data_IF_398925683815
#
_entry.id   IF_398925683815
#
_cell.length_a   1.000
_cell.length_b   1.000
_cell.length_c   1.000
_cell.angle_alpha   90.00
_cell.angle_beta   90.00
_cell.angle_gamma   90.00
#
_symmetry.space_group_name_H-M   'P 1'
#
loop_
_entity.id
_entity.type
_entity.pdbx_description
1 polymer ?
#
# COMPACT_ATOMS: atom_id res chain seq x y z
N UNK A 1 23.69 -8.20 -13.25
CA UNK A 1 22.09 -7.44 -12.83
C UNK A 1 22.34 -6.64 -11.73
N UNK A 2 22.00 -5.11 -11.88
CA UNK A 2 22.68 -4.49 -10.93
C UNK A 2 20.96 -4.30 -10.09
N UNK A 3 21.16 -4.79 -9.25
CA UNK A 3 19.84 -4.88 -7.97
C UNK A 3 19.64 -3.60 -7.19
N UNK A 4 18.12 -3.10 -7.39
CA UNK A 4 17.93 -1.37 -6.75
C UNK A 4 17.75 -1.71 -5.61
N UNK A 5 18.40 -0.31 -4.83
CA UNK A 5 17.99 -0.56 -3.25
C UNK A 5 16.57 -0.21 -2.82
N UNK A 6 16.01 -1.47 -2.48
CA UNK A 6 14.15 -1.09 -2.18
C UNK A 6 14.27 -0.17 -1.27
N UNK A 7 12.97 0.73 -0.91
CA UNK A 7 12.82 1.49 0.06
C UNK A 7 11.21 1.55 0.24
N UNK A 8 10.97 0.56 0.93
CA UNK A 8 9.36 0.87 1.47
C UNK A 8 8.67 1.53 2.27
N UNK A 9 7.84 2.22 1.93
CA UNK A 9 7.04 3.28 2.55
C UNK A 9 5.65 1.95 3.11
N UNK A 10 5.44 2.36 4.21
CA UNK A 10 4.67 1.60 5.30
C UNK A 10 3.78 2.36 5.58
N UNK A 11 2.36 2.07 6.56
CA UNK A 11 1.46 3.12 7.25
C UNK A 11 0.03 2.28 7.64
N UNK A 12 -0.61 3.16 8.46
CA UNK A 12 -1.76 2.89 8.25
C UNK A 12 -2.59 3.81 7.16
N UNK A 13 -4.27 3.27 7.16
CA UNK A 13 -5.16 4.32 6.50
C UNK A 13 -5.41 5.93 6.99
N UNK A 14 -5.04 6.29 6.16
CA UNK A 14 -4.37 7.84 6.41
C UNK A 14 -3.90 8.71 7.09
N UNK A 15 -2.75 7.52 7.34
CA UNK A 15 -1.50 8.20 7.68
C UNK A 15 -0.60 9.12 6.55
N UNK A 16 -0.64 9.03 5.28
CA UNK A 16 -0.38 10.22 4.31
C UNK A 16 0.66 9.41 3.76
N UNK A 17 1.09 8.04 3.38
CA UNK A 17 1.66 7.46 2.99
C UNK A 17 2.28 7.45 1.19
N UNK A 18 0.90 8.00 0.48
CA UNK A 18 0.96 7.99 -0.64
C UNK A 18 1.05 10.20 -1.03
N UNK A 19 1.10 10.71 -0.27
CA UNK A 19 1.58 11.96 0.03
C UNK A 19 3.10 11.54 -0.23
N UNK A 20 3.34 11.15 1.18
CA UNK A 20 5.18 11.16 0.93
C UNK A 20 5.75 10.61 -0.16
N UNK A 21 4.80 9.55 -0.90
CA UNK A 21 5.38 9.03 -1.98
C UNK A 21 5.19 9.87 -3.05
N UNK A 22 4.29 10.89 -3.43
CA UNK A 22 4.25 11.97 -4.55
C UNK A 22 5.27 13.11 -4.18
N UNK A 23 5.85 13.04 -3.15
CA UNK A 23 6.85 14.20 -2.85
C UNK A 23 8.50 13.78 -2.97
N UNK A 24 8.66 12.23 -2.63
CA UNK A 24 9.53 11.32 -3.18
C UNK A 24 9.78 11.66 -4.96
N UNK A 25 8.61 11.41 -5.21
CA UNK A 25 8.43 11.49 -6.97
C UNK A 25 8.90 12.48 -7.75
N UNK A 26 8.65 13.91 -6.94
CA UNK A 26 9.12 14.93 -6.94
C UNK A 26 10.36 15.36 -7.11
N UNK A 27 11.38 14.45 -6.19
CA UNK A 27 12.31 14.56 -6.41
C UNK A 27 13.40 13.77 -7.07
N UNK A 28 12.38 12.94 -7.88
CA UNK A 28 13.04 12.12 -9.48
C UNK A 28 13.16 10.96 -8.97
N UNK A 29 12.50 10.41 -7.75
CA UNK A 29 12.82 9.05 -7.42
C UNK A 29 11.59 8.38 -8.37
N UNK A 30 12.17 6.76 -8.64
CA UNK A 30 10.58 6.02 -9.25
C UNK A 30 9.91 5.39 -7.69
N UNK A 31 9.06 5.59 -7.96
CA UNK A 31 7.72 5.00 -7.20
C UNK A 31 7.08 3.70 -7.34
N UNK A 32 6.42 2.46 -6.75
CA UNK A 32 6.45 1.01 -7.56
C UNK A 32 4.71 1.36 -6.28
N UNK A 33 3.29 1.59 -6.43
CA UNK A 33 2.68 1.50 -6.09
C UNK A 33 1.49 0.16 -5.52
N UNK A 34 2.22 -0.57 -4.77
CA UNK A 34 1.22 -2.10 -4.57
C UNK A 34 0.32 -1.99 -4.82
N UNK A 35 -0.61 -1.27 -4.22
CA UNK A 35 -2.37 -1.59 -4.16
C UNK A 35 -2.82 -1.15 -5.85
N UNK A 36 -2.13 0.34 -6.08
CA UNK A 36 -2.49 0.31 -7.75
C UNK A 36 -2.28 -0.59 -8.83
N UNK A 37 -1.22 -1.43 -8.62
CA UNK A 37 -0.66 -2.21 -9.63
C UNK A 37 -1.44 -3.67 -9.11
N UNK A 38 -2.17 -4.30 -8.48
CA UNK A 38 -2.95 -5.23 -8.01
C UNK A 38 -4.34 -4.61 -8.07
N UNK A 39 -4.62 -3.74 -8.18
CA UNK A 39 -5.82 -3.54 -9.40
C UNK A 39 -5.99 -3.66 -10.39
N UNK A 40 -4.45 -2.84 -10.94
CA UNK A 40 -4.20 -3.01 -12.45
C UNK A 40 -4.19 -4.78 -13.11
N UNK A 41 -3.26 -5.41 -12.35
CA UNK A 41 -3.71 -7.07 -12.35
C UNK A 41 -4.77 -7.34 -12.34
N UNK A 42 -5.77 -7.41 -11.61
CA UNK A 42 -6.93 -8.29 -11.09
C UNK A 42 -7.56 -7.61 -12.62
N UNK A 43 -7.71 -6.52 -12.87
CA UNK A 43 -8.33 -5.85 -14.64
C UNK A 43 -7.92 -6.69 -15.20
N UNK A 44 -6.64 -6.96 -15.55
CA UNK A 44 -6.10 -6.91 -16.95
C UNK A 44 -5.33 -8.65 -17.28
N UNK A 45 -4.96 -9.44 -16.45
CA UNK A 45 -4.82 -10.73 -16.51
C UNK A 45 -5.64 -11.42 -16.57
N UNK A 46 -6.14 -12.09 -17.63
CA UNK A 46 -7.27 -12.81 -17.56
C UNK A 46 -7.25 -14.28 -16.90
N UNK A 47 -6.10 -14.71 -16.27
CA UNK A 47 -6.05 -16.08 -15.72
C UNK A 47 -6.47 -15.36 -14.02
N UNK A 48 -5.89 -14.03 -13.72
CA UNK A 48 -6.29 -13.87 -12.17
C UNK A 48 -7.78 -13.46 -11.93
N UNK A 49 -8.11 -12.75 -13.38
CA UNK A 49 -9.56 -12.62 -13.49
C UNK A 49 -10.58 -13.45 -13.33
N UNK A 50 -10.25 -14.79 -14.00
CA UNK A 50 -10.78 -16.05 -14.14
C UNK A 50 -10.79 -16.53 -12.36
N UNK A 51 -9.73 -16.61 -12.16
CA UNK A 51 -9.69 -16.97 -9.70
C UNK A 51 -10.44 -16.40 -9.50
N UNK A 52 -10.81 -14.88 -9.73
CA UNK A 52 -11.58 -14.31 -8.63
C UNK A 52 -13.00 -14.26 -9.26
N UNK A 53 -13.07 -14.81 -10.32
CA UNK A 53 -14.66 -14.88 -10.73
C UNK A 53 -14.83 -16.37 -9.95
N UNK A 54 -14.33 -17.59 -9.89
CA UNK A 54 -14.48 -18.65 -9.42
C UNK A 54 -14.84 -18.35 -7.59
N UNK A 55 -13.67 -17.91 -7.63
CA UNK A 55 -13.95 -17.24 -6.40
C UNK A 55 -15.07 -16.68 -5.42
N UNK A 56 -15.38 -15.50 -6.27
CA UNK A 56 -16.68 -14.80 -6.10
C UNK A 56 -17.88 -14.52 -6.27
N UNK A 57 -17.77 -15.34 -7.60
CA UNK A 57 -18.75 -15.21 -8.36
C UNK A 57 -18.96 -14.27 -9.51
N UNK A 58 -19.83 -13.95 -10.62
CA UNK A 58 -19.57 -13.13 -11.53
C UNK A 58 -20.24 -11.79 -11.36
N UNK A 59 -20.19 -11.22 -9.90
CA UNK A 59 -20.66 -10.20 -9.22
C UNK A 59 -19.14 -9.25 -9.15
N UNK A 60 -18.26 -10.61 -9.11
CA UNK A 60 -16.56 -9.72 -9.34
C UNK A 60 -16.23 -8.83 -9.46
N UNK A 61 -17.32 -8.90 -11.02
CA UNK A 61 -16.89 -8.17 -12.16
C UNK A 61 -18.15 -6.98 -12.54
N UNK A 62 -18.00 -6.10 -12.80
CA UNK A 62 -19.11 -5.08 -13.93
C UNK A 62 -18.67 -4.59 -15.08
N UNK A 63 -19.43 -4.64 -15.95
CA UNK A 63 -18.89 -4.34 -17.11
C UNK A 63 -17.44 -4.57 -17.68
N UNK A 64 -16.92 -5.93 -16.80
CA UNK A 64 -15.54 -6.13 -17.53
C UNK A 64 -14.58 -5.45 -16.48
N UNK A 65 -14.62 -4.49 -15.12
CA UNK A 65 -14.09 -3.90 -14.11
C UNK A 65 -14.08 -4.28 -13.14
N UNK A 66 -13.38 -4.84 -12.18
CA UNK A 66 -13.24 -5.41 -11.18
C UNK A 66 -14.49 -4.98 -9.82
N UNK A 67 -15.68 -5.23 -9.54
CA UNK A 67 -16.84 -4.56 -8.39
C UNK A 67 -15.54 -4.43 -7.06
N UNK A 68 -14.58 -3.60 -6.32
CA UNK A 68 -13.96 -3.42 -5.39
C UNK A 68 -14.77 -3.02 -4.20
N UNK A 69 -16.05 -2.79 -4.89
CA UNK A 69 -16.86 -2.68 -3.19
C UNK A 69 -17.40 -4.05 -2.81
N UNK A 70 -17.67 -4.69 -4.00
CA UNK A 70 -18.24 -5.94 -3.85
C UNK A 70 -17.67 -7.26 -2.94
N UNK A 71 -16.40 -7.12 -3.43
CA UNK A 71 -14.60 -7.59 -2.96
C UNK A 71 -14.88 -7.34 -1.21
N UNK A 72 -14.61 -6.10 -0.95
CA UNK A 72 -13.95 -5.58 -0.27
C UNK A 72 -15.39 -6.00 1.25
N UNK A 73 -16.51 -6.07 0.35
CA UNK A 73 -17.65 -6.50 1.46
C UNK A 73 -17.78 -7.89 1.57
N UNK A 74 -17.12 -8.65 0.65
CA UNK A 74 -17.51 -10.07 1.06
C UNK A 74 -16.01 -10.26 2.02
N UNK A 75 -14.80 -10.17 1.65
CA UNK A 75 -13.44 -10.51 1.95
C UNK A 75 -13.50 -9.88 3.80
N UNK A 76 -14.30 -8.74 3.76
CA UNK A 76 -14.79 -8.48 5.23
C UNK A 76 -15.09 -9.20 6.35
N UNK A 77 -16.02 -9.63 5.41
CA UNK A 77 -17.49 -10.68 6.39
C UNK A 77 -16.68 -12.01 6.50
N UNK A 78 -15.57 -12.56 5.79
CA UNK A 78 -15.11 -13.62 5.40
C UNK A 78 -13.70 -13.67 5.38
N UNK A 79 -13.13 -14.23 6.29
CA UNK A 79 -11.46 -13.90 6.65
C UNK A 79 -10.73 -14.80 5.61
N UNK A 80 -10.98 -16.13 5.39
CA UNK A 80 -10.77 -17.12 4.20
C UNK A 80 -10.68 -16.80 3.14
N UNK A 81 -11.75 -16.16 2.43
CA UNK A 81 -12.13 -15.34 1.68
C UNK A 81 -10.86 -14.34 0.88
N UNK A 82 -10.11 -13.41 2.10
CA UNK A 82 -9.40 -12.81 2.35
C UNK A 82 -8.27 -13.59 1.90
N UNK A 83 -8.12 -14.63 2.43
CA UNK A 83 -6.40 -15.37 2.37
C UNK A 83 -6.39 -15.74 1.16
N UNK A 84 -7.84 -16.17 0.76
CA UNK A 84 -7.49 -16.57 -0.96
C UNK A 84 -7.19 -15.53 -1.62
N UNK A 85 -8.42 -14.48 -1.63
CA UNK A 85 -7.91 -13.92 -2.52
C UNK A 85 -6.00 -12.93 -2.64
N UNK A 86 -5.51 -12.47 -1.33
CA UNK A 86 -4.01 -12.68 -1.41
C UNK A 86 -3.57 -13.52 -2.03
N UNK A 87 -3.43 -15.24 -1.51
CA UNK A 87 -2.52 -15.85 -1.77
C UNK A 87 -2.95 -15.97 -4.06
N UNK A 88 -4.09 -15.70 -4.47
CA UNK A 88 -4.21 -15.14 -5.86
C UNK A 88 -2.68 -13.67 -6.41
N UNK A 89 -3.07 -13.04 -5.49
CA UNK A 89 -2.88 -11.67 -6.29
C UNK A 89 -1.55 -11.46 -5.27
N UNK A 90 -0.52 -11.98 -4.34
CA UNK A 90 0.70 -11.64 -4.13
C UNK A 90 1.58 -11.88 -4.95
N UNK A 91 1.63 -13.29 -5.01
CA UNK A 91 2.68 -13.67 -5.87
C UNK A 91 3.00 -13.06 -7.13
N UNK A 92 1.73 -12.14 -7.86
CA UNK A 92 1.69 -11.58 -9.38
C UNK A 92 2.02 -10.17 -9.03
N UNK A 93 1.83 -9.69 -8.14
CA UNK A 93 2.16 -8.15 -7.41
C UNK A 93 4.06 -8.49 -7.20
N UNK A 94 4.17 -9.59 -6.96
CA UNK A 94 5.88 -9.93 -6.08
C UNK A 94 6.30 -9.98 -7.76
N UNK A 95 5.81 -10.49 -8.65
CA UNK A 95 6.59 -10.90 -9.79
C UNK A 95 6.51 -9.27 -10.66
N UNK A 96 5.29 -8.54 -10.83
CA UNK A 96 5.22 -7.45 -11.68
C UNK A 96 5.92 -6.71 -10.66
N UNK A 97 6.06 -5.99 -9.44
CA UNK A 97 7.19 -5.40 -8.78
C UNK A 97 8.51 -5.76 -9.19
N UNK A 98 9.17 -6.79 -9.40
CA UNK A 98 10.41 -7.57 -9.48
C UNK A 98 11.17 -6.90 -11.07
N UNK A 99 9.96 -6.93 -12.16
CA UNK A 99 10.59 -6.77 -13.57
C UNK A 99 10.36 -5.48 -13.71
N UNK A 100 9.21 -4.77 -12.83
CA UNK A 100 9.41 -2.94 -12.82
C UNK A 100 10.64 -2.61 -12.15
N UNK A 101 10.95 -3.14 -11.28
CA UNK A 101 12.72 -2.85 -11.42
C UNK A 101 13.59 -2.98 -11.65
N UNK A 102 13.37 -4.41 -12.55
CA UNK A 102 14.76 -4.67 -13.51
C UNK A 102 14.25 -3.27 -14.86
N UNK A 103 13.18 -3.01 -15.27
CA UNK A 103 12.88 -2.15 -16.46
C UNK A 103 13.11 -0.61 -15.78
N UNK A 104 13.05 -0.54 -14.59
CA UNK A 104 13.28 1.22 -14.06
C UNK A 104 14.77 1.38 -13.93
N UNK A 105 15.77 0.76 -14.14
CA UNK A 105 17.23 0.46 -14.01
C UNK A 105 17.87 1.47 -12.78
N UNK A 106 17.09 1.88 -11.85
CA UNK A 106 17.74 3.16 -10.99
C UNK A 106 17.95 2.05 -9.78
N UNK A 107 19.00 2.83 -8.98
CA UNK A 107 19.61 2.11 -8.15
C UNK A 107 18.96 2.07 -6.68
N UNK A 108 18.38 2.87 -6.85
CA UNK A 108 17.03 3.30 -6.11
C UNK A 108 15.94 3.00 -5.97
N UNK A 109 15.07 2.67 -5.44
CA UNK A 109 13.11 2.32 -5.83
C UNK A 109 12.64 2.26 -4.48
N UNK A 110 11.53 3.13 -4.22
CA UNK A 110 10.67 3.00 -3.44
C UNK A 110 9.67 2.11 -4.02
N UNK A 111 8.95 1.29 -3.07
CA UNK A 111 7.66 0.68 -3.06
C UNK A 111 6.44 1.11 -1.37
N UNK A 112 5.53 1.25 -2.13
CA UNK A 112 4.58 1.84 -1.31
C UNK A 112 3.50 0.57 -1.39
N UNK A 113 3.27 -0.04 0.13
CA UNK A 113 2.61 -0.83 0.81
C UNK A 113 2.11 -0.65 1.81
N UNK A 114 0.53 -1.06 2.09
CA UNK A 114 0.21 -0.82 3.27
C UNK A 114 0.70 -2.20 4.24
N UNK A 115 0.63 -3.13 4.10
CA UNK A 115 1.01 -4.34 3.98
C UNK A 115 2.67 -5.22 4.20
N UNK A 116 3.70 -4.30 4.58
CA UNK A 116 4.80 -4.37 3.83
C UNK A 116 4.89 -5.35 5.26
N UNK A 117 4.98 -5.00 6.63
CA UNK A 117 5.32 -5.87 7.77
C UNK A 117 4.22 -7.11 7.81
N UNK A 118 3.06 -6.41 7.87
CA UNK A 118 2.09 -7.85 7.64
C UNK A 118 2.58 -9.32 6.78
N UNK A 119 2.86 -8.81 6.03
CA UNK A 119 3.69 -9.77 5.11
C UNK A 119 5.18 -10.38 5.17
N UNK A 120 5.81 -9.67 6.10
CA UNK A 120 7.39 -9.35 6.11
C UNK A 120 7.57 -9.59 4.45
N UNK A 121 7.80 -8.61 4.11
CA UNK A 121 8.29 -8.28 2.50
C UNK A 121 9.63 -8.52 2.56
N UNK A 122 10.25 -9.82 2.25
CA UNK A 122 11.55 -9.39 2.40
C UNK A 122 12.52 -9.11 1.11
N UNK A 123 11.93 -8.44 0.30
CA UNK A 123 12.26 -7.08 -1.21
C UNK A 123 12.49 -5.76 -0.46
N UNK A 124 12.55 -6.06 0.88
CA UNK A 124 12.53 -4.79 0.97
C UNK A 124 14.15 -4.38 2.21
N UNK A 125 14.75 -3.20 1.77
CA UNK A 125 15.90 -3.12 2.01
C UNK A 125 16.21 -2.29 3.57
N UNK A 126 15.08 -1.12 3.05
CA UNK A 126 15.07 -0.14 4.44
C UNK A 126 13.33 -0.10 4.09
N UNK A 127 13.02 -0.31 5.77
CA UNK A 127 11.42 0.44 5.69
C UNK A 127 11.09 1.42 6.37
N UNK A 128 10.44 2.06 6.00
CA UNK A 128 9.94 3.42 6.42
C UNK A 128 8.44 3.41 6.51
N UNK A 129 8.18 4.00 7.58
CA UNK A 129 6.63 3.68 8.43
C UNK A 129 5.79 5.12 8.58
N UNK A 130 5.24 5.31 8.07
CA UNK A 130 4.66 6.88 8.21
C UNK A 130 3.59 6.40 9.33
N UNK A 131 3.37 7.38 10.25
CA UNK A 131 2.09 7.24 11.23
C UNK A 131 1.65 8.80 11.56
N UNK A 132 0.30 9.05 12.34
CA UNK A 132 -0.59 9.78 12.46
C UNK A 132 -1.26 9.33 13.57
N UNK A 133 -1.88 10.11 13.71
CA UNK A 133 -2.81 10.40 15.81
C UNK A 133 -3.95 9.92 14.77
N UNK A 134 -4.94 9.10 15.21
CA UNK A 134 -6.24 8.12 14.67
C UNK A 134 -7.02 9.47 14.18
N UNK A 135 -7.43 10.22 15.10
CA UNK A 135 -7.94 11.66 14.73
C UNK A 135 -8.02 12.69 13.19
N UNK A 136 -6.73 12.68 13.21
CA UNK A 136 -6.04 12.84 12.28
C UNK A 136 -6.24 11.82 10.81
N UNK A 137 -6.08 10.85 11.06
CA UNK A 137 -5.96 9.54 9.86
C UNK A 137 -7.45 9.43 9.70
N UNK A 138 -8.80 9.45 10.56
CA UNK A 138 -10.20 9.42 10.41
C UNK A 138 -10.75 10.74 9.40
N UNK A 139 -10.36 12.19 9.94
CA UNK A 139 -10.57 13.30 9.40
C UNK A 139 -9.90 13.16 7.69
N UNK A 140 -8.78 12.78 7.49
CA UNK A 140 -7.85 12.66 6.11
C UNK A 140 -8.91 11.62 5.07
N UNK A 141 -9.45 10.31 5.74
CA UNK A 141 -10.18 9.58 5.09
C UNK A 141 -11.38 10.05 4.53
N UNK A 142 -12.08 10.42 5.79
CA UNK A 142 -13.53 11.18 5.79
C UNK A 142 -13.48 12.03 4.46
N UNK A 143 -12.25 12.95 4.77
CA UNK A 143 -12.27 14.47 3.69
C UNK A 143 -11.79 13.45 1.73
N UNK A 144 -11.79 12.24 1.71
CA UNK A 144 -11.05 12.06 0.81
C UNK A 144 -12.06 10.76 0.03
N UNK A 145 -13.09 10.27 1.04
CA UNK A 145 -13.85 9.19 0.60
C UNK A 145 -15.07 9.47 2.24
N UNK A 146 -15.82 10.43 1.77
CA UNK A 146 -17.28 11.18 2.82
C UNK A 146 -17.89 10.11 2.83
N UNK A 147 -18.16 8.52 2.03
CA UNK A 147 -19.05 7.71 1.62
C UNK A 147 -18.31 6.44 3.04
N UNK A 148 -17.16 6.67 3.09
CA UNK A 148 -17.20 5.85 4.27
C UNK A 148 -17.79 6.33 5.87
N UNK A 149 -17.90 5.19 6.64
CA UNK A 149 -18.56 5.73 8.44
C UNK A 149 -17.58 5.87 8.64
N UNK A 150 -17.66 6.51 9.95
CA UNK A 150 -15.89 6.97 11.01
C UNK A 150 -16.02 5.33 11.82
N UNK A 151 -17.13 4.98 11.88
CA UNK A 151 -17.06 3.65 12.46
C UNK A 151 -16.03 2.20 11.88
N UNK A 152 -16.62 2.79 10.42
CA UNK A 152 -16.21 1.74 9.54
C UNK A 152 -14.49 1.72 9.40
N UNK A 153 -14.13 3.00 9.62
CA UNK A 153 -12.43 3.93 9.39
C UNK A 153 -11.70 3.49 10.45
N UNK A 154 -12.58 3.11 11.84
CA UNK A 154 -11.82 3.06 13.00
C UNK A 154 -11.63 1.85 12.95
N UNK A 155 -12.61 0.57 12.59
CA UNK A 155 -12.43 -0.74 12.64
C UNK A 155 -11.35 -0.93 11.59
N UNK A 156 -11.22 -0.50 10.23
CA UNK A 156 -10.07 -1.21 9.22
C UNK A 156 -8.34 -0.38 10.28
N UNK A 157 -8.54 0.83 11.20
CA UNK A 157 -7.58 0.93 11.50
C UNK A 157 -7.39 -0.48 12.53
N UNK A 158 -8.76 -0.56 13.44
CA UNK A 158 -7.99 -1.46 14.37
C UNK A 158 -7.34 -3.35 13.87
N UNK A 159 -7.87 -3.24 12.71
CA UNK A 159 -7.11 -4.32 12.09
C UNK A 159 -5.67 -4.77 11.38
N UNK A 160 -4.75 -3.50 11.71
CA UNK A 160 -4.15 -2.53 11.12
C UNK A 160 -2.83 -2.65 12.13
N UNK A 161 -1.88 -3.30 11.88
CA UNK A 161 -0.27 -2.88 13.02
C UNK A 161 -0.94 -1.81 13.78
N UNK A 162 -0.66 -1.85 14.72
CA UNK A 162 -0.53 -0.29 16.22
C UNK A 162 1.04 0.31 15.73
N UNK A 163 0.61 1.52 15.64
CA UNK A 163 2.37 2.13 15.88
C UNK A 163 3.50 2.06 16.65
N UNK A 164 3.21 1.32 17.83
CA UNK A 164 4.07 0.91 18.36
C UNK A 164 4.73 -0.38 17.44
N UNK A 165 4.32 -1.20 17.00
CA UNK A 165 4.52 -2.48 16.22
C UNK A 165 5.36 -1.76 14.79
N UNK A 166 4.87 -0.62 14.26
CA UNK A 166 5.43 -0.09 13.21
C UNK A 166 7.07 0.68 13.89
N UNK A 167 6.61 1.22 14.69
CA UNK A 167 8.27 1.70 15.51
C UNK A 167 9.15 0.27 15.74
N UNK A 168 8.60 -0.52 16.33
CA UNK A 168 10.09 -1.74 16.45
C UNK A 168 10.08 -2.69 15.17
N UNK A 169 9.41 -2.29 14.28
CA UNK A 169 10.13 -3.15 13.05
C UNK A 169 10.01 -2.10 11.77
N UNK A 170 10.36 -1.24 11.95
CA UNK A 170 10.76 -0.10 10.71
C UNK A 170 12.29 0.92 10.91
N UNK A 171 12.69 1.04 10.26
CA UNK A 171 14.34 1.38 10.01
C UNK A 171 14.06 2.68 10.77
N UNK A 172 13.28 3.20 9.84
CA UNK A 172 12.74 4.74 10.17
C UNK A 172 11.37 5.11 10.38
N UNK A 173 10.86 5.94 10.87
CA UNK A 173 9.30 6.32 11.77
C UNK A 173 9.35 8.07 10.78
N UNK A 174 8.16 8.30 9.90
CA UNK A 174 7.81 9.54 9.76
C UNK A 174 6.41 9.86 10.75
N UNK A 175 6.36 11.11 11.27
CA UNK A 175 5.06 11.28 12.05
C UNK A 175 4.45 12.14 11.21
N UNK A 176 3.60 11.77 10.90
CA UNK A 176 2.60 13.09 9.65
C UNK A 176 1.17 13.58 10.61
N UNK A 177 1.40 14.16 11.24
CA UNK A 177 0.25 14.81 12.04
C UNK A 177 -0.23 16.91 11.69
N UNK A 178 1.25 17.05 10.80
CA UNK A 178 1.32 18.56 10.13
C UNK A 178 0.75 18.73 9.13
N UNK A 179 1.10 20.12 8.00
CA UNK A 179 0.99 20.05 6.73
C UNK A 179 2.04 19.55 5.94
N UNK A 180 1.72 19.78 4.63
CA UNK A 180 2.52 19.39 3.39
C UNK A 180 3.61 19.57 3.42
N UNK A 181 4.20 20.95 3.94
CA UNK A 181 5.35 21.45 3.63
C UNK A 181 6.09 21.22 5.03
N UNK A 182 5.62 20.42 5.97
CA UNK A 182 6.76 19.67 7.12
C UNK A 182 6.97 18.05 6.78
N UNK A 183 6.08 17.82 5.61
CA UNK A 183 6.16 16.46 5.12
C UNK A 183 7.34 16.82 4.12
N UNK A 184 7.65 17.30 3.93
CA UNK A 184 8.71 17.66 2.51
C UNK A 184 9.93 18.18 3.38
N UNK A 185 9.83 18.25 4.66
CA UNK A 185 11.30 18.71 4.77
C UNK A 185 11.69 16.60 5.95
N UNK A 186 10.73 16.54 5.95
CA UNK A 186 10.61 14.70 6.61
C UNK A 186 11.00 13.89 5.09
N UNK A 187 10.60 14.60 4.00
CA UNK A 187 11.12 13.72 2.83
C UNK A 187 12.92 14.01 2.81
N UNK A 188 13.19 14.69 2.68
CA UNK A 188 14.79 15.56 2.58
C UNK A 188 15.75 14.61 3.84
N UNK A 189 15.29 14.74 4.71
CA UNK A 189 15.58 14.02 5.59
C UNK A 189 15.51 12.17 5.56
N UNK A 190 14.25 11.44 5.38
CA UNK A 190 14.24 10.24 4.46
C UNK A 190 15.25 10.00 3.71
N UNK A 191 15.62 11.40 2.64
CA UNK A 191 16.67 11.09 1.31
C UNK A 191 17.76 11.05 1.54
N UNK A 192 18.06 11.57 2.70
CA UNK A 192 19.95 11.72 3.43
C UNK A 192 20.27 10.63 3.74
N UNK A 193 18.86 9.41 4.15
CA UNK A 193 19.39 8.28 5.18
C UNK A 193 19.62 7.31 4.17
N UNK A 194 18.82 7.37 2.87
CA UNK A 194 18.94 5.98 2.12
C UNK A 194 19.47 6.45 0.78
N UNK A 195 20.28 7.30 0.48
CA UNK A 195 20.74 7.67 -0.48
C UNK A 195 22.53 7.54 0.14
#
# INVERSE_FOLDING_TARGET
MKTSKVICITGGIGSGKSTLCQLIETRGYSVYYSDQRAKLLMNSQHNLVQSITVLFGESAYESGTLNSSFIADCIFKQKDLRVELESLVHPLVKEDFLRWCNESGDEIVFKESALVLETKDKNCHFIVSVIADENTRIKRVKKRSPEISESRIKEIISTQYADQLREKHSHLIIENNGKVDELEVKVDYLLSKVI
#
